data_IF_879731763922
#
_entry.id   IF_879731763922
#
_cell.length_a   1.000
_cell.length_b   1.000
_cell.length_c   1.000
_cell.angle_alpha   90.00
_cell.angle_beta   90.00
_cell.angle_gamma   90.00
#
_symmetry.space_group_name_H-M   'P 1'
#
loop_
_entity.id
_entity.type
_entity.pdbx_description
1 polymer ?
#
# COMPACT_ATOMS: atom_id res chain seq x y z
N UNK A 1 17.99 23.24 -9.01
CA UNK A 1 17.82 22.87 -10.20
C UNK A 1 16.15 22.98 -10.31
N UNK A 2 15.58 24.12 -10.75
CA UNK A 2 14.00 23.92 -11.61
C UNK A 2 12.98 22.92 -11.92
N UNK A 3 11.95 22.76 -11.75
CA UNK A 3 11.39 21.20 -12.24
C UNK A 3 11.30 21.23 -13.77
N UNK A 4 11.70 22.45 -14.49
CA UNK A 4 11.38 22.55 -15.92
C UNK A 4 13.11 21.91 -16.61
N UNK A 5 13.86 22.69 -15.74
CA UNK A 5 15.14 21.60 -16.00
C UNK A 5 15.26 20.72 -16.01
N UNK A 6 14.76 19.52 -14.34
CA UNK A 6 14.45 18.47 -14.26
C UNK A 6 13.95 17.67 -15.51
N UNK A 7 12.58 18.51 -15.72
CA UNK A 7 11.53 17.46 -16.97
C UNK A 7 12.94 17.25 -18.28
N UNK A 8 13.32 18.43 -18.67
CA UNK A 8 14.84 18.57 -19.51
C UNK A 8 15.51 17.61 -19.35
N UNK A 9 16.33 17.39 -18.32
CA UNK A 9 17.12 16.53 -17.92
C UNK A 9 16.83 14.64 -18.12
N UNK A 10 15.47 14.77 -18.04
CA UNK A 10 15.02 13.16 -17.94
C UNK A 10 14.64 13.00 -19.55
N UNK A 11 13.81 14.09 -20.03
CA UNK A 11 13.87 14.06 -21.62
C UNK A 11 12.27 13.88 -21.52
N UNK A 12 11.70 14.77 -20.50
CA UNK A 12 9.71 14.34 -20.48
C UNK A 12 9.13 15.63 -20.87
N UNK A 13 8.12 15.04 -21.01
CA UNK A 13 6.83 16.56 -21.43
C UNK A 13 6.75 17.06 -19.64
N UNK A 14 6.40 18.24 -19.79
CA UNK A 14 5.52 18.56 -18.66
C UNK A 14 4.44 18.04 -18.00
N UNK A 15 3.55 17.44 -18.82
CA UNK A 15 2.47 16.55 -18.65
C UNK A 15 2.63 15.36 -17.89
N UNK A 16 4.49 14.80 -18.21
CA UNK A 16 4.41 13.42 -17.69
C UNK A 16 3.90 13.12 -16.35
N UNK A 17 3.84 12.21 -16.15
CA UNK A 17 2.85 11.26 -15.27
C UNK A 17 3.89 10.62 -14.08
N UNK A 18 3.75 10.30 -13.04
CA UNK A 18 4.37 9.63 -11.91
C UNK A 18 5.01 8.37 -12.47
N UNK A 19 4.73 7.77 -13.13
CA UNK A 19 5.46 5.86 -13.19
C UNK A 19 5.75 6.39 -15.03
N UNK A 20 5.42 7.54 -15.96
CA UNK A 20 6.76 7.75 -16.86
C UNK A 20 7.83 8.75 -16.32
N UNK A 21 8.13 9.23 -15.43
CA UNK A 21 9.34 9.98 -14.75
C UNK A 21 9.96 9.11 -14.10
N UNK A 22 9.29 7.85 -13.14
CA UNK A 22 9.97 6.76 -13.13
C UNK A 22 10.95 5.86 -13.86
N UNK A 23 10.17 5.75 -15.34
CA UNK A 23 10.63 5.00 -16.22
C UNK A 23 11.74 4.86 -16.99
N UNK A 24 11.71 7.01 -17.03
CA UNK A 24 12.68 7.14 -17.64
C UNK A 24 13.61 7.23 -16.65
N UNK A 25 13.79 8.16 -15.57
CA UNK A 25 14.60 7.90 -14.51
C UNK A 25 15.77 6.34 -14.74
N UNK A 26 15.29 5.13 -14.24
CA UNK A 26 15.48 4.65 -14.74
C UNK A 26 15.98 3.96 -15.72
N UNK A 27 15.81 4.46 -17.06
CA UNK A 27 16.11 4.15 -17.88
C UNK A 27 17.59 5.09 -18.41
N UNK A 28 17.45 6.27 -17.97
CA UNK A 28 18.89 6.99 -17.66
C UNK A 28 20.09 6.80 -17.23
N UNK A 29 19.48 6.46 -15.91
CA UNK A 29 20.68 5.79 -14.77
C UNK A 29 21.49 4.49 -15.47
N UNK A 30 20.64 3.57 -16.12
CA UNK A 30 21.22 2.56 -16.75
C UNK A 30 22.10 2.82 -17.21
N UNK A 31 21.92 3.64 -18.67
CA UNK A 31 22.65 4.06 -19.74
C UNK A 31 24.14 5.22 -19.00
N UNK A 32 23.88 5.21 -17.48
CA UNK A 32 25.14 6.18 -16.90
C UNK A 32 25.99 4.84 -16.21
N UNK A 33 25.75 3.60 -16.22
CA UNK A 33 26.47 2.93 -15.18
C UNK A 33 27.66 2.37 -15.55
N UNK A 34 28.71 2.43 -14.87
CA UNK A 34 29.86 2.35 -15.25
C UNK A 34 30.35 1.04 -16.34
N UNK A 35 29.54 -0.07 -16.01
CA UNK A 35 29.40 -1.43 -16.46
C UNK A 35 29.30 -1.61 -17.88
N UNK A 36 28.57 -0.12 -18.30
CA UNK A 36 28.49 -0.23 -20.05
C UNK A 36 29.09 0.71 -20.82
N UNK A 37 29.82 1.54 -20.44
CA UNK A 37 30.80 2.81 -20.37
C UNK A 37 32.13 2.46 -19.94
N UNK A 38 33.12 2.03 -19.87
CA UNK A 38 34.27 1.65 -19.28
C UNK A 38 35.40 3.09 -19.26
N UNK A 39 34.12 4.34 -18.85
CA UNK A 39 34.90 5.91 -18.93
C UNK A 39 35.23 6.44 -17.82
N UNK A 40 35.48 7.60 -17.51
CA UNK A 40 36.34 7.85 -16.14
C UNK A 40 35.45 7.81 -14.94
N UNK A 41 35.81 7.55 -14.12
CA UNK A 41 34.89 7.37 -13.43
C UNK A 41 34.11 8.75 -12.48
N UNK A 42 34.68 9.82 -12.74
CA UNK A 42 34.68 11.39 -12.39
C UNK A 42 33.49 11.54 -13.66
N UNK A 43 33.15 11.35 -14.74
CA UNK A 43 32.30 11.17 -15.48
C UNK A 43 30.91 10.95 -15.62
N UNK A 44 30.53 9.65 -15.06
CA UNK A 44 30.34 8.73 -13.98
C UNK A 44 29.17 9.43 -13.70
N UNK A 45 30.56 9.89 -12.51
CA UNK A 45 29.54 10.03 -10.94
C UNK A 45 28.83 11.69 -11.25
N UNK A 46 29.18 12.79 -12.22
CA UNK A 46 28.39 13.89 -12.44
C UNK A 46 27.34 13.44 -13.33
N UNK A 47 27.17 12.61 -14.07
CA UNK A 47 25.95 12.71 -15.23
C UNK A 47 24.92 11.64 -13.94
N UNK A 48 25.60 10.98 -13.26
CA UNK A 48 24.24 10.03 -12.70
C UNK A 48 23.75 10.81 -11.37
N UNK A 49 24.60 11.77 -11.01
CA UNK A 49 24.23 12.55 -9.61
C UNK A 49 23.24 13.68 -10.25
N UNK A 50 23.31 13.84 -11.56
CA UNK A 50 22.87 15.48 -12.31
C UNK A 50 20.84 14.53 -12.33
N UNK A 51 21.18 13.18 -12.89
CA UNK A 51 19.44 12.36 -13.08
C UNK A 51 19.24 12.34 -12.37
N UNK A 52 19.79 11.73 -10.85
CA UNK A 52 19.59 11.18 -9.45
C UNK A 52 18.81 13.11 -8.76
N UNK A 53 19.98 14.15 -9.12
CA UNK A 53 18.71 15.22 -8.08
C UNK A 53 17.38 15.63 -9.26
N UNK A 54 17.39 15.28 -10.66
CA UNK A 54 16.71 15.88 -11.45
C UNK A 54 15.27 14.84 -11.14
N UNK A 55 15.32 13.26 -10.76
CA UNK A 55 14.58 12.62 -10.37
C UNK A 55 13.79 13.18 -9.12
N UNK A 56 15.30 13.25 -8.22
CA UNK A 56 14.36 13.55 -6.77
C UNK A 56 13.68 15.57 -6.49
N UNK A 57 13.96 16.13 -7.85
CA UNK A 57 12.77 16.95 -7.85
C UNK A 57 12.10 16.95 -8.53
N UNK A 58 11.59 15.59 -9.14
CA UNK A 58 10.00 16.03 -9.74
C UNK A 58 9.15 14.73 -9.39
N UNK A 59 10.35 14.19 -8.32
CA UNK A 59 9.37 13.03 -6.85
C UNK A 59 8.89 13.84 -6.10
N UNK A 60 9.44 14.94 -5.72
CA UNK A 60 8.72 16.29 -4.52
C UNK A 60 7.68 16.45 -5.89
N UNK A 61 7.13 16.28 -6.40
CA UNK A 61 6.06 17.05 -7.41
C UNK A 61 4.93 16.26 -7.14
N UNK A 62 5.21 15.21 -6.92
CA UNK A 62 4.15 13.78 -6.40
C UNK A 62 3.86 13.63 -5.23
N UNK A 63 5.27 14.19 -4.16
CA UNK A 63 5.56 13.96 -3.15
C UNK A 63 4.69 14.98 -2.39
N UNK A 64 3.80 15.29 -1.31
CA UNK A 64 3.14 16.42 -0.97
C UNK A 64 4.20 17.11 -0.12
N UNK A 65 4.93 18.17 -0.06
CA UNK A 65 6.38 18.95 0.68
C UNK A 65 6.43 17.79 2.01
N UNK A 66 7.53 17.45 1.64
CA UNK A 66 8.12 16.67 3.00
C UNK A 66 9.67 17.06 2.20
N UNK A 67 10.51 18.20 3.16
CA UNK A 67 11.78 18.88 3.62
C UNK A 67 12.43 17.09 3.85
N UNK A 68 13.95 16.75 3.29
CA UNK A 68 14.77 15.83 3.63
C UNK A 68 15.97 16.55 3.87
N UNK A 69 16.22 16.13 5.20
CA UNK A 69 17.52 16.14 5.58
C UNK A 69 18.61 15.30 5.09
N UNK A 70 19.88 16.11 4.68
CA UNK A 70 20.63 15.75 4.33
C UNK A 70 21.52 14.73 5.11
N UNK A 71 22.05 13.76 4.64
CA UNK A 71 23.47 13.13 5.94
C UNK A 71 24.37 13.44 6.30
N UNK A 72 24.68 12.87 7.36
CA UNK A 72 25.82 13.25 8.65
C UNK A 72 26.19 11.84 8.92
N UNK A 73 27.61 11.42 8.80
CA UNK A 73 27.97 10.18 9.05
C UNK A 73 28.50 10.20 10.05
N UNK A 74 29.39 8.71 10.40
CA UNK A 74 30.32 8.18 10.59
C UNK A 74 30.35 7.39 11.79
N UNK A 75 30.77 6.06 11.76
CA UNK A 75 31.78 5.12 12.74
C UNK A 75 31.09 4.87 14.19
N UNK A 76 31.13 3.33 14.45
CA UNK A 76 32.38 1.70 14.31
C UNK A 76 31.79 0.78 15.07
N UNK A 77 32.24 -0.56 14.38
CA UNK A 77 32.84 -1.28 14.98
C UNK A 77 32.21 -2.51 15.57
N UNK A 78 32.08 -3.40 14.65
CA UNK A 78 32.16 -5.18 14.87
C UNK A 78 31.54 -5.88 15.73
N UNK A 79 30.93 -6.89 14.99
CA UNK A 79 31.40 -8.05 15.16
C UNK A 79 30.39 -8.76 14.22
N UNK A 80 31.02 -10.43 13.78
CA UNK A 80 30.55 -11.19 12.51
C UNK A 80 29.86 -11.67 12.16
N UNK A 81 28.45 -11.79 11.73
CA UNK A 81 27.80 -12.80 11.66
C UNK A 81 27.06 -13.21 10.06
N UNK A 82 27.36 -13.98 9.25
CA UNK A 82 26.72 -14.48 8.02
C UNK A 82 25.93 -13.37 7.13
N UNK A 83 27.57 -13.24 6.37
CA UNK A 83 26.74 -13.25 4.84
C UNK A 83 25.06 -13.28 4.42
N UNK A 84 24.37 -12.31 4.80
CA UNK A 84 22.81 -12.21 4.00
C UNK A 84 23.27 -11.28 2.77
N UNK A 85 22.99 -12.19 1.82
CA UNK A 85 22.97 -11.17 -0.03
C UNK A 85 22.37 -10.42 0.49
N UNK A 86 22.20 -8.88 0.30
CA UNK A 86 21.81 -7.81 -0.49
C UNK A 86 20.90 -7.49 0.65
N UNK A 87 21.00 -7.23 1.98
CA UNK A 87 19.95 -6.55 2.75
C UNK A 87 18.85 -5.62 2.41
N UNK A 88 18.02 -5.95 1.78
CA UNK A 88 16.62 -5.46 1.96
C UNK A 88 16.28 -3.80 3.31
N UNK A 89 16.50 -2.59 3.13
CA UNK A 89 16.95 -2.20 3.80
C UNK A 89 15.09 -1.06 3.94
N UNK A 90 14.35 -2.07 4.78
CA UNK A 90 12.99 -2.34 5.56
C UNK A 90 13.08 -2.67 6.92
N UNK A 91 11.95 -1.86 7.90
CA UNK A 91 11.82 -2.30 8.73
C UNK A 91 11.27 -3.98 8.86
N UNK A 92 11.84 -4.98 9.83
CA UNK A 92 10.85 -6.44 9.96
C UNK A 92 10.24 -6.67 10.65
N UNK A 93 9.20 -6.79 10.81
CA UNK A 93 8.42 -7.84 11.61
C UNK A 93 8.49 -9.30 11.99
N UNK A 94 9.47 -9.22 13.27
CA UNK A 94 9.43 -10.45 13.35
C UNK A 94 8.49 -11.34 13.91
N UNK A 95 7.33 -10.80 14.17
CA UNK A 95 6.07 -11.30 14.43
C UNK A 95 5.14 -11.69 12.86
N UNK A 96 5.61 -11.70 11.98
CA UNK A 96 5.29 -12.14 10.81
C UNK A 96 4.73 -13.42 10.53
N UNK A 97 3.59 -14.23 10.16
CA UNK A 97 3.56 -15.46 10.28
C UNK A 97 4.36 -16.41 9.74
N UNK A 98 5.02 -15.53 8.08
CA UNK A 98 5.99 -16.07 7.17
C UNK A 98 6.48 -15.04 7.05
N UNK A 99 7.50 -15.92 5.89
CA UNK A 99 8.40 -14.77 4.94
C UNK A 99 7.96 -14.56 3.98
N UNK A 100 8.51 -13.32 3.31
CA UNK A 100 8.03 -13.43 1.69
C UNK A 100 9.27 -12.45 0.87
N UNK A 101 9.41 -13.31 0.05
CA UNK A 101 9.65 -12.93 -0.91
C UNK A 101 9.39 -10.95 -1.32
N UNK A 102 11.23 -10.39 -1.36
CA UNK A 102 10.48 -8.77 -2.10
C UNK A 102 10.58 -9.19 -3.58
N UNK A 103 9.79 -8.58 -4.44
CA UNK A 103 10.21 -9.08 -6.04
C UNK A 103 10.66 -7.66 -6.87
N UNK A 104 10.94 -7.72 -8.12
CA UNK A 104 11.46 -6.78 -8.59
C UNK A 104 10.88 -7.16 -10.10
N UNK A 105 10.47 -5.88 -10.92
CA UNK A 105 10.01 -5.92 -12.29
C UNK A 105 11.66 -6.46 -13.21
N UNK A 106 11.68 -7.43 -13.63
CA UNK A 106 12.19 -8.14 -15.19
C UNK A 106 11.62 -6.94 -16.21
N UNK A 107 12.64 -5.72 -16.84
CA UNK A 107 12.20 -4.88 -17.67
C UNK A 107 13.45 -5.16 -18.92
N UNK A 108 12.72 -4.72 -19.88
CA UNK A 108 13.13 -4.70 -21.56
C UNK A 108 14.17 -3.55 -21.39
N UNK A 109 14.66 -3.27 -22.67
CA UNK A 109 15.56 -2.04 -23.13
C UNK A 109 14.94 -0.65 -22.79
N UNK A 110 13.39 -0.94 -23.50
CA UNK A 110 12.27 0.41 -23.17
C UNK A 110 11.72 0.19 -21.70
N UNK A 111 12.28 -0.53 -20.63
CA UNK A 111 11.15 -0.39 -19.41
C UNK A 111 9.92 -1.08 -19.48
N UNK A 112 9.57 -1.89 -20.37
CA UNK A 112 8.61 -2.86 -20.88
C UNK A 112 8.59 -3.80 -19.75
N UNK A 113 7.65 -4.35 -18.56
CA UNK A 113 7.74 -5.17 -17.63
C UNK A 113 7.69 -6.74 -18.68
N UNK A 114 8.97 -7.74 -18.82
CA UNK A 114 8.74 -8.80 -19.01
C UNK A 114 8.41 -10.22 -17.95
N UNK A 115 8.42 -9.85 -16.77
CA UNK A 115 8.23 -10.35 -15.56
C UNK A 115 8.66 -10.18 -14.03
N UNK A 116 8.26 -10.67 -13.25
CA UNK A 116 9.23 -10.49 -11.73
C UNK A 116 10.17 -11.61 -11.67
N UNK A 117 11.18 -11.32 -10.76
CA UNK A 117 12.10 -12.03 -10.30
C UNK A 117 12.25 -11.48 -8.47
N UNK A 118 12.47 -12.42 -7.42
CA UNK A 118 12.56 -12.02 -5.88
C UNK A 118 14.26 -11.47 -6.13
N UNK A 119 14.35 -10.27 -5.14
CA UNK A 119 15.68 -9.83 -5.25
C UNK A 119 15.97 -9.81 -3.29
N UNK A 120 15.06 -10.01 -2.62
CA UNK A 120 15.23 -10.30 -1.07
C UNK A 120 14.63 -11.30 -0.81
N UNK A 121 14.46 -11.66 0.70
CA UNK A 121 13.42 -13.08 0.74
C UNK A 121 13.41 -12.39 2.85
N UNK A 122 12.45 -12.43 3.32
CA UNK A 122 12.58 -12.23 4.55
C UNK A 122 10.85 -11.42 5.38
N UNK A 123 11.02 -11.16 6.83
CA UNK A 123 9.60 -10.87 7.23
C UNK A 123 9.27 -9.14 6.70
N UNK A 124 10.00 -8.55 6.02
CA UNK A 124 10.17 -6.95 5.73
C UNK A 124 8.92 -6.29 5.59
N UNK A 125 8.60 -5.50 5.89
CA UNK A 125 7.58 -4.45 5.75
C UNK A 125 7.57 -3.60 4.22
N UNK A 126 6.24 -3.73 4.10
CA UNK A 126 6.17 -2.49 2.72
C UNK A 126 7.13 -1.18 2.93
N UNK A 127 7.18 -0.62 1.91
CA UNK A 127 7.92 0.68 1.54
C UNK A 127 7.61 1.22 0.35
N UNK A 128 7.01 2.04 0.40
CA UNK A 128 6.68 2.85 -1.30
C UNK A 128 8.20 2.72 -2.28
N UNK A 129 9.19 2.25 -1.94
CA UNK A 129 9.72 2.03 -3.14
C UNK A 129 9.79 0.41 -3.36
N UNK A 130 9.13 -0.41 -2.52
CA UNK A 130 8.57 -1.58 -2.98
C UNK A 130 7.30 -1.26 -4.18
N UNK A 131 7.29 -1.76 -5.46
CA UNK A 131 6.07 -1.59 -6.05
C UNK A 131 5.11 -2.15 -5.58
N UNK A 132 3.95 -1.51 -5.34
CA UNK A 132 2.79 -2.23 -4.75
C UNK A 132 2.04 -3.22 -4.89
N UNK A 133 1.80 -3.46 -6.47
CA UNK A 133 1.23 -4.76 -7.18
C UNK A 133 2.15 -6.14 -6.72
N UNK A 134 3.65 -5.75 -6.92
CA UNK A 134 4.15 -6.60 -6.27
C UNK A 134 4.27 -7.01 -5.39
N UNK A 135 4.36 -6.13 -4.09
CA UNK A 135 4.29 -6.47 -2.87
C UNK A 135 2.81 -7.66 -2.30
N UNK A 136 1.70 -6.98 -3.32
CA UNK A 136 0.36 -8.09 -3.22
C UNK A 136 0.59 -9.26 -3.80
N UNK A 137 1.17 -9.53 -4.82
CA UNK A 137 1.48 -10.84 -5.58
C UNK A 137 2.61 -11.28 -4.44
N UNK A 138 3.66 -11.11 -3.90
CA UNK A 138 4.53 -11.85 -2.91
C UNK A 138 3.16 -12.11 -1.88
N UNK A 139 2.78 -11.44 -1.64
CA UNK A 139 2.30 -11.93 -0.39
C UNK A 139 0.72 -13.04 -0.74
N UNK A 140 0.43 -12.80 -1.70
CA UNK A 140 -0.59 -13.63 -2.58
C UNK A 140 0.08 -15.18 -2.63
N UNK A 141 1.68 -15.24 -3.02
CA UNK A 141 2.46 -16.34 -3.05
C UNK A 141 2.32 -16.93 -1.95
N UNK A 142 2.93 -16.37 -0.71
CA UNK A 142 2.79 -16.65 0.49
C UNK A 142 1.29 -17.35 1.09
N UNK A 143 0.54 -16.29 0.68
CA UNK A 143 -1.06 -17.40 1.07
C UNK A 143 -1.31 -18.56 0.06
N UNK A 144 -0.84 -18.98 -1.22
CA UNK A 144 -0.56 -19.81 -1.63
C UNK A 144 0.11 -21.09 -1.31
N UNK A 145 1.26 -20.70 -1.01
CA UNK A 145 2.28 -21.49 -0.82
C UNK A 145 1.34 -22.37 1.09
N UNK A 146 1.03 -21.72 1.72
CA UNK A 146 0.86 -22.26 3.37
C UNK A 146 -0.49 -23.44 2.76
N UNK A 147 -1.42 -23.03 1.75
CA UNK A 147 -2.63 -23.86 1.67
C UNK A 147 -2.14 -24.78 0.44
N UNK A 148 -1.08 -24.87 -0.06
CA UNK A 148 -0.70 -25.97 -0.96
C UNK A 148 -0.05 -26.91 0.14
N UNK A 149 1.23 -26.79 0.93
CA UNK A 149 1.82 -27.44 2.25
C UNK A 149 0.24 -28.14 2.91
N UNK A 150 -0.51 -27.32 3.67
CA UNK A 150 -1.73 -27.93 3.61
C UNK A 150 -2.06 -29.46 2.57
N UNK A 151 -2.73 -29.07 1.31
CA UNK A 151 -2.95 -30.00 0.24
C UNK A 151 -2.41 -31.07 0.17
N UNK A 152 -1.17 -30.31 0.45
CA UNK A 152 -0.44 -31.73 0.25
C UNK A 152 -0.16 -32.73 1.49
N UNK A 153 -0.25 -32.37 2.99
CA UNK A 153 -0.61 -32.92 4.00
C UNK A 153 -1.06 -34.22 4.17
N UNK A 154 -2.58 -33.42 3.48
CA UNK A 154 -3.82 -34.19 3.69
C UNK A 154 -3.86 -34.86 2.02
N UNK A 155 -2.98 -34.99 1.61
CA UNK A 155 -2.87 -35.81 0.09
C UNK A 155 -3.86 -35.35 -0.67
N UNK A 156 -4.51 -34.34 -0.98
CA UNK A 156 -5.74 -33.85 -1.68
C UNK A 156 -5.46 -33.86 -2.88
N UNK A 157 -6.45 -34.63 -4.01
CA UNK A 157 -6.35 -35.00 -4.97
C UNK A 157 -7.03 -33.47 -5.89
N UNK A 158 -7.60 -32.95 -5.43
CA UNK A 158 -8.28 -31.63 -5.46
C UNK A 158 -8.07 -30.68 -4.27
N UNK A 159 -8.02 -29.38 -4.68
CA UNK A 159 -8.49 -28.43 -3.66
C UNK A 159 -9.78 -28.18 -3.12
N UNK A 160 -10.65 -27.84 -2.23
CA UNK A 160 -11.73 -27.80 -1.72
C UNK A 160 -11.98 -26.69 -2.80
N UNK A 161 -13.95 -26.37 -2.79
CA UNK A 161 -14.47 -25.46 -3.52
C UNK A 161 -14.18 -23.89 -2.67
N UNK A 162 -14.11 -23.84 -1.42
CA UNK A 162 -13.58 -22.98 -0.66
C UNK A 162 -12.50 -22.08 -0.32
N UNK A 163 -11.61 -22.73 -1.65
CA UNK A 163 -10.21 -22.66 -1.05
C UNK A 163 -9.68 -21.00 -2.04
N UNK A 164 -10.24 -20.75 -3.02
CA UNK A 164 -10.37 -19.21 -3.36
C UNK A 164 -10.86 -17.89 -2.68
N UNK A 165 -11.75 -18.31 -1.95
CA UNK A 165 -12.10 -17.48 -0.65
C UNK A 165 -10.98 -17.49 0.06
N UNK A 166 -11.03 -18.51 0.85
CA UNK A 166 -9.73 -19.00 2.24
C UNK A 166 -8.85 -18.36 1.84
N UNK A 167 -8.18 -18.20 -0.16
CA UNK A 167 -7.09 -17.33 0.25
C UNK A 167 -6.79 -15.97 -0.28
N UNK A 168 -8.33 -15.50 -0.79
CA UNK A 168 -8.52 -13.99 -0.78
C UNK A 168 -8.57 -13.63 0.82
N UNK A 169 -9.31 -14.31 1.78
CA UNK A 169 -9.24 -13.73 3.22
C UNK A 169 -7.41 -13.74 3.97
N UNK A 170 -7.18 -15.00 3.62
CA UNK A 170 -5.52 -15.16 4.32
C UNK A 170 -4.85 -14.38 3.25
N UNK A 171 -4.87 -13.96 2.24
CA UNK A 171 -3.90 -12.68 1.54
C UNK A 171 -3.93 -11.77 2.37
N UNK A 172 -5.44 -11.46 2.38
CA UNK A 172 -5.64 -9.52 3.23
C UNK A 172 -5.17 -10.21 4.67
N UNK A 173 -5.35 -11.07 5.66
CA UNK A 173 -4.62 -10.93 6.82
C UNK A 173 -2.83 -10.85 7.17
N UNK A 174 -2.49 -11.66 5.83
CA UNK A 174 -0.77 -11.38 5.83
C UNK A 174 -0.48 -9.98 5.39
N UNK A 175 -1.07 -9.27 4.57
CA UNK A 175 -1.19 -8.07 4.24
C UNK A 175 -0.48 -7.31 4.96
N UNK A 176 -1.57 -7.23 6.02
CA UNK A 176 -1.61 -6.57 7.29
C UNK A 176 -0.28 -6.50 8.20
N UNK A 177 0.27 -7.99 8.21
CA UNK A 177 1.38 -7.90 8.73
C UNK A 177 2.29 -7.37 8.55
N UNK A 178 2.44 -6.79 7.06
CA UNK A 178 3.62 -6.15 6.28
C UNK A 178 3.28 -4.41 5.95
N UNK A 179 2.42 -4.01 6.43
CA UNK A 179 1.79 -3.19 6.36
C UNK A 179 1.85 -2.17 7.75
N UNK A 180 3.09 -1.17 8.05
CA UNK A 180 2.97 -0.33 8.75
C UNK A 180 1.29 0.66 8.59
N UNK A 181 0.38 0.77 8.96
CA UNK A 181 -0.67 1.55 8.54
C UNK A 181 -0.65 2.78 9.05
N UNK A 182 0.34 3.23 9.88
CA UNK A 182 0.17 4.31 10.62
C UNK A 182 1.82 5.44 10.15
N UNK A 183 2.74 4.94 9.84
CA UNK A 183 3.85 5.53 9.52
C UNK A 183 2.84 5.89 8.03
N UNK A 184 2.52 4.99 7.20
CA UNK A 184 1.89 5.44 5.70
C UNK A 184 0.88 5.56 5.58
N UNK A 185 -0.30 6.35 6.58
CA UNK A 185 -1.14 7.22 6.86
C UNK A 185 -0.33 8.34 6.52
N UNK A 186 -0.06 8.73 7.16
CA UNK A 186 1.23 10.12 7.16
C UNK A 186 1.45 10.02 5.49
N UNK A 187 2.27 9.12 4.73
CA UNK A 187 2.96 9.48 3.25
C UNK A 187 1.84 9.75 2.80
N UNK A 188 0.27 8.74 2.66
CA UNK A 188 -0.58 8.89 2.00
C UNK A 188 -1.61 9.59 2.00
N UNK A 189 -1.75 10.88 3.17
CA UNK A 189 -2.39 11.79 3.37
C UNK A 189 -1.98 12.65 2.61
N UNK A 190 -3.04 13.49 1.91
CA UNK A 190 -3.46 15.27 1.54
C UNK A 190 -2.48 16.19 2.20
N UNK A 191 -3.06 15.64 3.32
CA UNK A 191 -2.94 16.74 4.51
C UNK A 191 -2.56 16.14 5.91
N UNK A 192 -1.68 16.92 6.93
CA UNK A 192 -2.00 16.47 8.43
C UNK A 192 -2.60 18.06 9.13
N UNK A 193 -2.95 17.88 9.96
CA UNK A 193 -3.50 19.06 10.74
C UNK A 193 -3.62 18.41 11.99
N UNK A 194 -2.99 19.16 13.31
CA UNK A 194 -3.26 18.84 14.66
C UNK A 194 -4.75 19.15 15.05
N UNK A 195 -5.11 18.27 15.69
CA UNK A 195 -6.54 18.76 16.90
C UNK A 195 -6.00 19.49 17.91
N UNK A 196 -6.55 19.75 18.35
CA UNK A 196 -6.89 20.72 19.92
C UNK A 196 -5.70 20.36 20.75
N UNK A 197 -5.67 19.04 20.77
CA UNK A 197 -4.72 18.31 21.49
C UNK A 197 -3.07 18.16 21.02
N UNK A 198 -2.70 18.44 19.91
CA UNK A 198 -1.38 18.16 19.20
C UNK A 198 -1.67 17.10 18.11
N UNK A 199 -2.94 15.95 18.43
CA UNK A 199 -2.65 14.58 17.78
C UNK A 199 -3.23 14.98 16.37
N UNK A 200 -1.98 14.24 15.09
CA UNK A 200 -2.55 14.38 13.90
C UNK A 200 -3.46 13.60 13.65
N UNK A 201 -4.58 14.83 12.59
CA UNK A 201 -5.41 14.03 11.67
C UNK A 201 -5.07 14.09 10.13
N UNK A 202 -5.07 12.94 10.05
CA UNK A 202 -4.84 12.40 8.31
C UNK A 202 -6.45 13.32 7.49
N UNK A 203 -5.85 13.85 6.54
CA UNK A 203 -6.84 14.11 5.60
C UNK A 203 -6.56 13.70 4.20
N UNK A 204 -7.90 12.84 3.55
CA UNK A 204 -7.22 11.88 2.27
C UNK A 204 -8.95 11.77 1.75
N UNK A 205 -8.47 12.47 0.04
CA UNK A 205 -9.94 12.16 -0.82
C UNK A 205 -10.56 10.92 -0.77
N UNK A 206 -11.80 10.67 -0.53
CA UNK A 206 -12.43 9.27 -0.65
C UNK A 206 -13.59 9.04 -1.36
N UNK A 207 -14.27 7.97 -1.67
CA UNK A 207 -15.33 8.20 -2.48
C UNK A 207 -16.22 6.87 -1.28
N UNK A 208 -17.76 7.28 -1.50
CA UNK A 208 -18.89 6.35 -1.43
C UNK A 208 -19.01 5.83 -2.71
N UNK A 209 -19.33 4.00 -2.77
CA UNK A 209 -19.81 3.59 -3.63
C UNK A 209 -21.38 3.12 -3.31
N UNK A 210 -22.14 3.68 -4.20
CA UNK A 210 -23.69 2.94 -3.75
C UNK A 210 -23.46 2.18 -3.75
N UNK A 211 -24.39 1.24 -2.78
CA UNK A 211 -25.16 -0.40 -2.86
C UNK A 211 -26.00 -0.91 -3.76
N UNK A 212 -26.82 0.10 -4.15
CA UNK A 212 -28.26 0.48 -4.75
C UNK A 212 -28.38 1.64 -5.93
N UNK A 213 -29.29 2.51 -5.85
CA UNK A 213 -29.65 3.65 -6.37
C UNK A 213 -28.89 4.46 -6.05
N UNK A 214 -28.71 5.12 -6.67
CA UNK A 214 -27.72 6.65 -6.28
C UNK A 214 -28.51 7.29 -5.76
N UNK A 215 -28.40 7.87 -4.32
CA UNK A 215 -28.82 8.94 -3.25
C UNK A 215 -27.90 10.20 -3.62
N UNK A 216 -28.28 11.34 -4.47
CA UNK A 216 -27.58 12.92 -4.09
C UNK A 216 -27.51 13.52 -2.62
N UNK A 217 -26.38 13.36 -2.65
CA UNK A 217 -26.03 13.47 -1.32
C UNK A 217 -25.56 15.26 -1.21
N UNK A 218 -26.05 15.63 -0.37
CA UNK A 218 -26.18 17.36 0.04
C UNK A 218 -24.61 17.49 0.26
N UNK A 219 -23.51 18.40 -0.57
CA UNK A 219 -22.29 19.11 -0.36
C UNK A 219 -22.35 19.22 1.38
N UNK A 220 -21.53 18.57 2.10
CA UNK A 220 -21.14 18.84 3.54
C UNK A 220 -21.77 18.06 4.48
N UNK A 221 -22.85 17.50 3.79
CA UNK A 221 -23.74 15.90 4.30
C UNK A 221 -22.46 15.44 5.28
N UNK A 222 -22.77 15.06 6.56
CA UNK A 222 -22.35 14.11 7.53
C UNK A 222 -22.61 12.29 7.33
N UNK A 223 -21.52 11.88 6.98
CA UNK A 223 -21.99 10.32 6.69
C UNK A 223 -21.39 9.56 8.17
N UNK A 224 -21.86 8.60 9.03
CA UNK A 224 -21.12 7.97 9.85
C UNK A 224 -20.89 6.82 9.55
N UNK A 225 -19.92 6.01 10.03
CA UNK A 225 -19.56 4.43 9.91
C UNK A 225 -21.01 3.31 10.59
N UNK A 226 -21.49 2.83 9.44
CA UNK A 226 -22.22 1.68 9.89
C UNK A 226 -22.18 0.76 10.35
N UNK A 227 -20.45 0.01 10.12
CA UNK A 227 -20.06 -1.43 10.65
C UNK A 227 -18.91 -1.65 9.34
N UNK A 228 -18.03 -2.31 9.89
CA UNK A 228 -16.82 -2.75 8.57
C UNK A 228 -17.61 -4.40 8.64
N UNK A 229 -17.53 -4.92 7.02
CA UNK A 229 -17.79 -6.23 6.73
C UNK A 229 -17.30 -6.72 5.21
N UNK A 230 -16.90 -7.64 5.06
CA UNK A 230 -15.82 -8.30 4.03
C UNK A 230 -14.96 -7.15 3.74
N UNK A 231 -14.29 -6.75 4.68
CA UNK A 231 -12.75 -5.87 4.40
C UNK A 231 -13.70 -4.32 4.07
N UNK A 232 -14.68 -3.96 4.37
CA UNK A 232 -15.11 -2.81 3.39
C UNK A 232 -15.86 -1.99 4.91
N UNK A 233 -15.63 -0.30 4.76
CA UNK A 233 -16.31 0.08 5.84
C UNK A 233 -18.37 1.01 5.05
N UNK A 234 -19.01 -0.17 5.48
CA UNK A 234 -19.92 0.66 5.06
C UNK A 234 -20.52 2.15 5.79
N UNK A 235 -21.44 2.85 4.95
CA UNK A 235 -21.65 4.19 5.46
C UNK A 235 -23.24 4.40 5.33
N UNK A 236 -23.22 4.96 6.41
CA UNK A 236 -24.90 5.09 6.60
C UNK A 236 -25.16 7.41 6.84
N UNK A 237 -26.49 7.40 6.40
CA UNK A 237 -26.31 9.13 6.21
C UNK A 237 -27.05 9.19 7.81
N UNK A 238 -27.32 10.32 7.97
CA UNK A 238 -28.22 10.99 9.17
C UNK A 238 -29.54 10.42 9.53
N UNK A 239 -30.14 9.70 8.84
CA UNK A 239 -31.40 9.48 8.82
C UNK A 239 -31.15 7.42 9.31
N UNK A 240 -30.09 7.28 9.43
CA UNK A 240 -29.30 5.76 9.86
C UNK A 240 -29.11 4.82 8.57
N UNK A 241 -29.77 5.35 7.39
CA UNK A 241 -30.15 4.52 6.21
C UNK A 241 -28.54 4.28 5.54
N UNK A 242 -28.19 3.21 5.44
CA UNK A 242 -26.65 2.41 4.82
C UNK A 242 -26.94 2.77 3.08
N UNK A 243 -26.17 3.47 2.84
CA UNK A 243 -26.12 3.93 1.44
C UNK A 243 -24.89 3.31 0.64
N UNK A 244 -24.00 2.44 0.88
CA UNK A 244 -23.11 1.69 0.46
C UNK A 244 -21.65 1.69 1.50
N UNK A 245 -20.80 1.94 0.52
CA UNK A 245 -19.31 1.38 1.37
C UNK A 245 -18.65 2.70 0.70
N UNK A 246 -17.42 3.06 1.72
CA UNK A 246 -16.01 3.51 1.65
C UNK A 246 -15.36 3.41 0.27
N UNK A 247 -14.80 3.70 -0.54
CA UNK A 247 -13.80 3.47 -1.77
C UNK A 247 -12.81 4.28 -1.56
N UNK A 248 -11.69 3.97 -2.23
CA UNK A 248 -10.30 4.66 -2.30
C UNK A 248 -10.15 5.07 -3.89
N UNK A 249 -9.53 5.97 -4.19
CA UNK A 249 -8.49 6.08 -5.90
C UNK A 249 -7.92 5.15 -6.01
N UNK A 250 -7.22 5.38 -4.89
CA UNK A 250 -6.02 4.68 -4.90
C UNK A 250 -5.76 3.20 -4.14
N UNK A 251 -5.96 1.92 -4.78
CA UNK A 251 -5.82 0.80 -4.32
C UNK A 251 -4.86 0.52 -2.46
N UNK A 252 -3.98 1.19 -2.40
CA UNK A 252 -3.00 1.37 -1.37
C UNK A 252 -4.00 1.90 0.18
N UNK A 253 -4.96 2.34 0.07
CA UNK A 253 -5.75 2.36 0.99
C UNK A 253 -6.58 1.81 1.20
N UNK A 254 -6.61 0.87 0.61
CA UNK A 254 -7.28 -0.49 1.24
C UNK A 254 -6.76 -1.28 2.31
N UNK A 255 -5.94 -1.32 2.22
CA UNK A 255 -4.99 -2.39 3.11
C UNK A 255 -4.00 -1.14 4.03
N UNK A 256 -4.37 0.26 4.23
CA UNK A 256 -3.69 1.24 5.10
C UNK A 256 -4.95 1.26 5.70
N UNK A 257 -6.35 1.96 5.47
CA UNK A 257 -7.12 2.13 5.85
C UNK A 257 -8.09 1.36 6.70
N UNK A 258 -8.42 0.56 6.12
CA UNK A 258 -9.36 -0.51 6.39
C UNK A 258 -9.13 -1.23 7.77
N UNK A 259 -7.88 -1.24 7.59
CA UNK A 259 -7.33 -2.66 9.29
C UNK A 259 -7.28 -1.47 10.18
N UNK A 260 -7.18 -0.16 10.00
CA UNK A 260 -7.55 0.55 11.42
C UNK A 260 -8.90 0.75 11.90
N UNK A 261 -9.66 0.36 11.08
CA UNK A 261 -10.77 0.95 11.18
C UNK A 261 -11.89 -0.75 11.45
N UNK A 262 -11.42 -1.50 10.95
CA UNK A 262 -11.48 -3.17 11.63
C UNK A 262 -10.81 -3.39 13.28
N UNK A 263 -9.97 -2.68 13.26
CA UNK A 263 -9.38 -2.82 14.79
C UNK A 263 -9.59 -1.69 15.31
N UNK A 264 -10.32 -0.53 15.12
CA UNK A 264 -11.28 0.34 16.11
C UNK A 264 -10.15 1.27 16.39
N UNK A 265 -8.84 1.45 15.86
CA UNK A 265 -7.43 1.78 16.06
C UNK A 265 -7.53 3.91 15.48
N UNK A 266 -9.11 4.15 14.73
CA UNK A 266 -9.11 4.87 14.55
C UNK A 266 -10.40 5.87 14.69
N UNK A 267 -10.46 7.04 14.79
CA UNK A 267 -11.66 7.89 14.53
C UNK A 267 -11.86 8.54 13.47
N UNK A 268 -13.19 8.61 12.69
CA UNK A 268 -13.12 8.84 11.28
C UNK A 268 -14.22 10.08 11.50
N UNK A 269 -13.91 11.38 10.61
CA UNK A 269 -14.93 12.00 9.99
C UNK A 269 -14.95 12.16 8.42
N UNK A 270 -16.20 11.93 8.05
CA UNK A 270 -16.56 11.64 6.59
C UNK A 270 -17.59 12.78 6.31
N UNK A 271 -17.61 13.51 5.51
CA UNK A 271 -18.39 13.89 4.73
C UNK A 271 -18.38 14.12 3.01
N UNK A 272 -19.72 14.20 2.65
CA UNK A 272 -19.70 14.55 1.24
C UNK A 272 -19.25 15.82 0.29
N UNK A 273 -18.73 15.77 -0.92
CA UNK A 273 -17.50 16.28 -1.01
C UNK A 273 -18.72 17.34 -2.50
N UNK A 274 -18.12 18.53 -2.44
CA UNK A 274 -19.11 19.30 -3.63
C UNK A 274 -18.20 18.62 -4.93
N UNK A 275 -17.22 18.57 -4.92
CA UNK A 275 -16.83 17.63 -6.29
C UNK A 275 -17.15 16.42 -6.52
N UNK A 276 -18.04 16.57 -7.72
CA UNK A 276 -18.34 15.35 -7.89
C UNK A 276 -17.04 14.66 -8.98
N UNK A 277 -17.55 13.21 -9.34
CA UNK A 277 -16.65 12.76 -10.00
C UNK A 277 -16.57 12.89 -11.37
N UNK A 278 -15.56 13.03 -12.11
CA UNK A 278 -15.75 13.61 -13.73
C UNK A 278 -16.75 12.74 -14.45
N UNK A 279 -17.48 12.86 -14.91
CA UNK A 279 -18.71 12.35 -15.73
C UNK A 279 -18.36 11.80 -17.22
N UNK A 280 -17.03 11.28 -17.23
CA UNK A 280 -16.81 10.51 -18.22
C UNK A 280 -17.04 9.11 -18.84
N UNK A 281 -17.30 8.44 -18.22
CA UNK A 281 -18.24 6.93 -18.06
C UNK A 281 -19.80 6.87 -17.39
N UNK A 282 -20.36 5.71 -17.88
CA UNK A 282 -21.78 5.21 -16.83
C UNK A 282 -21.79 4.68 -15.50
N UNK A 283 -20.17 4.54 -15.28
CA UNK A 283 -20.13 4.23 -13.90
C UNK A 283 -20.02 5.66 -12.77
N UNK A 284 -19.42 6.61 -12.75
CA UNK A 284 -19.61 7.65 -12.46
C UNK A 284 -20.60 8.27 -11.63
N UNK A 285 -22.07 7.59 -12.54
CA UNK A 285 -23.73 7.66 -11.39
C UNK A 285 -23.40 6.95 -10.17
N UNK A 286 -22.62 5.76 -9.79
CA UNK A 286 -22.52 4.53 -8.69
C UNK A 286 -21.77 4.98 -8.04
N UNK A 287 -20.78 6.35 -7.87
CA UNK A 287 -19.67 6.93 -7.13
C UNK A 287 -20.39 8.21 -6.59
N UNK A 288 -20.44 8.73 -5.29
CA UNK A 288 -19.73 10.29 -5.08
C UNK A 288 -18.70 10.45 -3.94
N UNK A 289 -17.95 11.55 -4.22
CA UNK A 289 -16.45 12.29 -3.84
C UNK A 289 -16.98 12.27 -2.31
N UNK A 290 -16.01 12.15 -1.69
CA UNK A 290 -16.07 12.25 0.18
C UNK A 290 -14.94 12.90 0.22
N UNK A 291 -14.86 13.80 1.31
CA UNK A 291 -13.63 14.38 2.55
C UNK A 291 -13.63 13.06 3.77
N UNK A 292 -12.49 12.45 3.82
CA UNK A 292 -12.08 11.51 5.14
C UNK A 292 -11.08 12.01 5.63
N UNK A 293 -11.53 12.44 7.19
CA UNK A 293 -10.34 12.95 8.08
C UNK A 293 -10.26 11.28 8.86
N UNK A 294 -8.94 11.12 9.08
CA UNK A 294 -8.71 9.82 10.36
C UNK A 294 -7.76 10.42 11.09
N UNK A 295 -8.41 10.18 12.53
CA UNK A 295 -7.59 10.53 14.04
C UNK A 295 -7.30 9.26 14.54
N UNK A 296 -6.29 9.23 14.76
CA UNK A 296 -5.70 7.74 15.46
C UNK A 296 -6.32 7.42 17.22
N UNK A 297 -6.27 6.07 17.41
CA UNK A 297 -6.99 6.16 18.51
C UNK A 297 -5.35 5.79 19.47
N UNK A 298 -5.38 6.08 20.77
CA UNK A 298 -4.19 5.33 22.00
C UNK A 298 -4.77 3.69 22.54
N UNK A 299 -5.61 3.79 21.53
CA UNK A 299 -6.12 2.33 22.21
C UNK A 299 -4.80 1.11 22.41
N UNK A 300 -4.82 0.71 23.42
CA UNK A 300 -3.78 -0.27 23.90
C UNK A 300 -4.15 -1.64 23.32
N UNK A 301 -2.96 -2.11 21.78
CA UNK A 301 -3.16 -2.65 20.99
C UNK A 301 -3.55 -4.03 21.77
N UNK A 302 -3.25 -4.58 22.61
CA UNK A 302 -2.98 -5.67 23.51
C UNK A 302 -4.65 -5.66 24.61
N UNK A 303 -5.50 -5.04 24.37
CA UNK A 303 -6.39 -5.19 25.57
C UNK A 303 -7.65 -5.81 24.57
N UNK A 304 -7.87 -6.21 23.54
CA UNK A 304 -9.37 -6.08 22.97
C UNK A 304 -9.29 -6.82 21.32
N UNK A 305 -7.94 -6.66 20.72
CA UNK A 305 -8.03 -7.57 19.42
C UNK A 305 -6.70 -8.51 19.37
N UNK A 306 -7.67 -10.12 18.98
CA UNK A 306 -6.91 -11.08 18.61
C UNK A 306 -5.96 -10.73 17.92
N UNK A 307 -5.33 -11.61 18.11
CA UNK A 307 -3.68 -11.19 17.26
C UNK A 307 -3.95 -11.58 16.13
N UNK A 308 -3.18 -10.70 14.88
CA UNK A 308 -3.21 -11.16 13.54
C UNK A 308 -2.96 -12.71 12.80
N UNK A 309 -1.87 -13.57 13.81
CA UNK A 309 -1.53 -14.49 13.50
C UNK A 309 -2.50 -15.80 14.07
N UNK A 310 -3.41 -15.66 15.23
CA UNK A 310 -4.61 -16.20 15.64
C UNK A 310 -5.71 -16.36 14.87
N UNK A 311 -5.95 -15.60 13.72
CA UNK A 311 -6.82 -15.12 12.83
C UNK A 311 -6.32 -15.74 11.77
N UNK A 312 -5.29 -15.67 11.62
CA UNK A 312 -4.62 -16.67 10.24
C UNK A 312 -4.51 -18.18 10.67
N UNK A 313 -4.19 -18.47 11.81
CA UNK A 313 -4.39 -19.98 11.96
C UNK A 313 -5.78 -20.64 12.17
N UNK A 314 -6.81 -19.74 13.00
CA UNK A 314 -8.48 -20.08 12.70
C UNK A 314 -8.71 -20.46 11.15
N UNK A 315 -8.37 -19.43 10.04
CA UNK A 315 -8.35 -19.77 8.44
C UNK A 315 -7.72 -20.68 7.77
N UNK A 316 -7.00 -20.66 8.21
CA UNK A 316 -5.96 -22.36 8.32
C UNK A 316 -6.59 -23.42 8.48
N UNK A 317 -7.00 -23.40 9.89
CA UNK A 317 -7.74 -24.55 10.82
C UNK A 317 -8.87 -24.91 9.67
N UNK A 318 -9.66 -23.49 9.64
CA UNK A 318 -11.06 -24.02 8.55
C UNK A 318 -10.63 -24.45 7.35
N UNK A 319 -9.81 -24.60 6.86
CA UNK A 319 -9.38 -24.46 5.47
C UNK A 319 -8.45 -26.23 5.80
N UNK A 320 -8.23 -26.53 6.42
CA UNK A 320 -7.89 -28.09 7.01
C UNK A 320 -9.53 -29.09 7.40
N UNK A 321 -10.24 -28.44 7.86
CA UNK A 321 -11.54 -28.78 8.08
C UNK A 321 -12.71 -29.19 7.21
N UNK A 322 -12.10 -28.21 6.33
CA UNK A 322 -12.83 -28.28 4.96
C UNK A 322 -14.44 -27.77 4.92
N UNK A 323 -14.32 -26.97 6.15
CA UNK A 323 -15.75 -26.65 6.34
C UNK A 323 -16.00 -25.46 6.25
N UNK A 324 -17.16 -25.39 5.33
CA UNK A 324 -17.65 -24.16 4.94
C UNK A 324 -18.43 -23.60 6.39
N UNK A 325 -17.64 -22.96 7.25
CA UNK A 325 -18.85 -21.82 8.45
C UNK A 325 -18.98 -20.63 7.66
N UNK A 326 -19.45 -19.76 7.30
CA UNK A 326 -20.17 -18.55 6.96
C UNK A 326 -19.17 -17.57 8.11
N UNK A 327 -18.58 -16.88 7.82
CA UNK A 327 -17.59 -16.11 8.82
C UNK A 327 -18.97 -15.11 9.29
N UNK A 328 -19.29 -15.53 10.77
CA UNK A 328 -20.14 -14.51 11.03
C UNK A 328 -19.22 -13.12 11.24
N UNK A 329 -19.70 -11.85 10.97
CA UNK A 329 -19.57 -10.74 11.43
C UNK A 329 -20.24 -10.38 12.81
N UNK A 330 -19.17 -9.87 13.63
CA UNK A 330 -19.04 -9.71 15.29
C UNK A 330 -19.62 -7.97 14.89
#
# INVERSE_FOLDING_TARGET
MTEREALKILELSPDAGEREIKTKYRQLIRQVHPDIHGSSEERYTRHAQRINHAYAVLKKRFAGNADTPQARGKTSSQSPAKKETGAWSAPINSHAYTEREILHYAEDSNGSALGSFPIAHGKYLWKTDEDFPLFLLSVYQCGKELLDEIDLEFRRKEPPTNRRQIHGELTYLLAQQFIDGTALLKEFARSETPDSQGNPIFYMPAMLEFSGSPTCLKPGEQLSPAGVKNHRLYLKNQAGRVLGYLSFPDDRLYYIAIPLFEHKMALVKIQASEKQPQKKKRTAARYQNLHLWIKRTDRDIHSVVESLNLRIERVLKQYQQGSVSPIRPL
#
